data_IF_514690595247
#
_entry.id   IF_514690595247
#
_cell.length_a   1.000
_cell.length_b   1.000
_cell.length_c   1.000
_cell.angle_alpha   90.00
_cell.angle_beta   90.00
_cell.angle_gamma   90.00
#
_symmetry.space_group_name_H-M   'P 1'
#
loop_
_entity.id
_entity.type
_entity.pdbx_description
1 polymer ?
#
# COMPACT_ATOMS: atom_id res chain seq x y z
N UNK A 1 58.91 -16.66 -0.56
CA UNK A 1 57.52 -16.49 -0.61
C UNK A 1 57.21 -15.81 0.39
N UNK A 2 56.51 -14.27 0.65
CA UNK A 2 56.56 -14.19 2.39
C UNK A 2 54.97 -13.85 2.61
N UNK A 3 54.45 -14.84 3.29
CA UNK A 3 53.21 -14.75 3.54
C UNK A 3 52.92 -13.65 4.84
N UNK A 4 52.48 -12.72 4.56
CA UNK A 4 51.95 -11.84 5.43
C UNK A 4 50.86 -12.06 6.34
N UNK A 5 51.07 -12.73 7.66
CA UNK A 5 50.10 -12.80 8.67
C UNK A 5 49.39 -11.55 9.33
N UNK A 6 48.05 -11.15 9.06
CA UNK A 6 47.39 -10.01 9.14
C UNK A 6 46.87 -10.20 10.47
N UNK A 7 47.61 -10.08 11.56
CA UNK A 7 46.77 -10.16 12.79
C UNK A 7 45.65 -9.57 13.12
N UNK A 8 44.69 -10.05 13.44
CA UNK A 8 43.38 -9.08 13.75
C UNK A 8 43.50 -8.71 15.31
N UNK A 9 42.95 -7.45 15.58
CA UNK A 9 43.29 -7.30 16.88
C UNK A 9 42.09 -7.96 17.68
N UNK A 10 42.09 -8.78 18.86
CA UNK A 10 40.98 -9.40 19.52
C UNK A 10 40.30 -7.68 20.29
N UNK A 11 39.19 -7.73 19.77
CA UNK A 11 38.10 -6.78 20.22
C UNK A 11 37.95 -7.57 21.71
N UNK A 12 37.59 -6.85 22.96
CA UNK A 12 37.49 -6.98 24.09
C UNK A 12 36.23 -7.11 23.87
N UNK A 13 35.56 -7.95 24.28
CA UNK A 13 34.08 -8.24 24.61
C UNK A 13 33.70 -7.42 25.73
N UNK A 14 33.26 -6.25 26.23
CA UNK A 14 32.75 -5.49 26.96
C UNK A 14 31.21 -6.01 27.11
N UNK A 15 30.85 -7.06 27.70
CA UNK A 15 29.24 -7.34 28.55
C UNK A 15 28.86 -5.89 29.22
N UNK A 16 28.64 -5.29 28.68
CA UNK A 16 27.44 -4.49 29.43
C UNK A 16 26.37 -4.75 28.87
N UNK A 17 25.91 -5.45 30.64
CA UNK A 17 24.42 -5.93 30.77
C UNK A 17 23.73 -4.59 30.45
N UNK A 18 23.85 -3.88 29.44
CA UNK A 18 22.95 -2.39 29.06
C UNK A 18 21.24 -2.89 28.98
N UNK A 19 20.75 -2.57 30.09
CA UNK A 19 19.01 -2.30 30.05
C UNK A 19 18.61 -2.06 28.81
N UNK A 20 17.76 -3.00 28.01
CA UNK A 20 16.79 -2.69 26.82
C UNK A 20 15.77 -1.93 27.15
N UNK A 21 16.00 -0.46 27.24
CA UNK A 21 15.42 0.69 26.87
C UNK A 21 14.92 0.34 25.51
N UNK A 22 13.46 -0.43 25.32
CA UNK A 22 12.60 -0.84 24.56
C UNK A 22 12.16 0.82 23.47
N UNK A 23 12.84 1.21 22.94
CA UNK A 23 13.23 2.67 21.79
C UNK A 23 11.49 2.06 21.15
N UNK A 24 10.35 2.70 22.29
CA UNK A 24 9.12 2.48 21.17
C UNK A 24 9.68 3.58 19.94
N UNK A 25 10.18 3.09 19.24
CA UNK A 25 9.75 3.76 17.86
C UNK A 25 8.42 4.24 17.07
N UNK A 26 8.19 5.55 17.98
CA UNK A 26 7.12 6.25 17.16
C UNK A 26 6.91 5.75 16.15
N UNK A 27 5.61 4.69 15.71
CA UNK A 27 5.43 4.68 14.07
C UNK A 27 5.15 5.16 13.58
N UNK A 28 5.99 5.50 12.52
CA UNK A 28 6.11 6.78 11.56
C UNK A 28 4.77 6.50 10.97
N UNK A 29 4.53 8.04 11.45
CA UNK A 29 2.84 8.35 10.60
C UNK A 29 3.24 7.74 8.78
N UNK A 30 2.16 7.30 8.16
CA UNK A 30 2.10 7.22 6.68
C UNK A 30 1.73 8.28 6.54
N UNK A 31 2.12 8.86 5.35
CA UNK A 31 1.85 9.94 4.89
C UNK A 31 0.52 9.47 3.93
N UNK A 32 -0.68 10.83 3.98
CA UNK A 32 -1.70 10.39 3.74
C UNK A 32 -3.02 9.31 3.82
N UNK A 33 -2.60 8.25 4.81
CA UNK A 33 -3.17 7.52 5.53
C UNK A 33 -4.27 7.94 5.86
N UNK A 34 -5.42 7.43 5.50
CA UNK A 34 -6.82 7.88 5.90
C UNK A 34 -7.98 6.88 6.56
N UNK A 35 -7.83 5.59 5.74
CA UNK A 35 -8.26 4.42 5.96
C UNK A 35 -7.86 3.70 7.31
N UNK A 36 -8.18 3.41 8.45
CA UNK A 36 -8.03 2.77 9.37
C UNK A 36 -8.16 1.43 9.85
N UNK A 37 -7.83 0.97 10.47
CA UNK A 37 -7.96 -0.73 10.44
C UNK A 37 -9.27 -0.71 11.32
N UNK A 38 -9.67 -0.14 12.19
CA UNK A 38 -10.86 -0.56 12.09
C UNK A 38 -12.21 -0.10 11.66
N UNK A 39 -11.98 0.52 10.35
CA UNK A 39 -13.18 0.81 9.07
C UNK A 39 -13.04 -0.34 8.59
N UNK A 40 -11.83 -1.00 8.29
CA UNK A 40 -11.71 -2.41 7.48
C UNK A 40 -12.30 -3.09 8.17
N UNK A 41 -11.87 -3.53 9.53
CA UNK A 41 -12.74 -4.70 10.47
C UNK A 41 -14.26 -4.57 10.08
N UNK A 42 -14.81 -3.47 10.24
CA UNK A 42 -16.39 -2.80 10.14
C UNK A 42 -16.57 -3.38 8.85
N UNK A 43 -15.76 -3.44 7.49
CA UNK A 43 -15.84 -3.27 6.48
C UNK A 43 -16.14 -4.59 6.15
N UNK A 44 -15.13 -5.62 6.69
CA UNK A 44 -15.22 -6.87 6.78
C UNK A 44 -16.63 -7.76 7.14
N UNK A 45 -17.07 -7.22 8.74
CA UNK A 45 -18.06 -7.31 9.33
C UNK A 45 -19.59 -7.58 7.69
N UNK A 46 -19.37 -5.91 7.65
CA UNK A 46 -20.57 -5.83 6.40
C UNK A 46 -19.95 -6.77 5.17
N UNK A 47 -19.34 -7.65 4.68
CA UNK A 47 -19.00 -8.10 3.71
C UNK A 47 -19.63 -9.21 3.60
N UNK A 48 -19.12 -10.27 5.51
CA UNK A 48 -19.75 -11.10 5.49
C UNK A 48 -21.37 -11.91 6.24
N UNK A 49 -22.00 -9.99 6.51
CA UNK A 49 -23.81 -10.15 6.86
C UNK A 49 -23.99 -9.97 5.19
N UNK A 50 -23.45 -8.90 4.32
CA UNK A 50 -24.18 -8.56 3.76
C UNK A 50 -24.38 -9.39 2.16
N UNK A 51 -23.08 -10.07 1.86
CA UNK A 51 -23.22 -10.78 0.83
C UNK A 51 -22.93 -12.17 1.36
N UNK A 52 -23.01 -13.10 -0.19
CA UNK A 52 -22.55 -14.46 -0.11
C UNK A 52 -21.48 -14.77 -0.41
N UNK A 53 -20.41 -13.75 -0.90
CA UNK A 53 -18.88 -14.19 -1.14
C UNK A 53 -18.28 -14.86 -0.52
N UNK A 54 -17.65 -15.85 -0.63
CA UNK A 54 -16.38 -16.59 -0.45
C UNK A 54 -15.03 -15.54 0.52
N UNK A 55 -15.55 -14.78 1.91
CA UNK A 55 -14.46 -13.78 2.29
C UNK A 55 -13.10 -14.41 2.74
N UNK A 56 -13.46 -15.63 3.03
CA UNK A 56 -12.05 -16.71 3.36
C UNK A 56 -11.21 -17.01 1.84
N UNK A 57 -11.78 -16.50 1.19
CA UNK A 57 -11.15 -17.01 -0.38
C UNK A 57 -10.49 -15.86 -1.11
N UNK A 58 -10.08 -16.11 -2.42
CA UNK A 58 -9.89 -14.94 -3.43
C UNK A 58 -10.49 -14.59 -3.22
N UNK A 59 -10.78 -12.59 -3.40
CA UNK A 59 -11.58 -11.59 -3.70
C UNK A 59 -11.42 -10.83 -4.98
N UNK A 60 -11.92 -10.15 -5.82
CA UNK A 60 -11.18 -9.19 -6.51
C UNK A 60 -11.05 -7.85 -6.27
N UNK A 61 -10.26 -7.06 -6.33
CA UNK A 61 -9.72 -5.78 -4.92
C UNK A 61 -9.40 -4.69 -6.23
N UNK A 62 -10.25 -3.62 -6.34
CA UNK A 62 -10.37 -2.45 -7.07
C UNK A 62 -9.16 -1.47 -6.32
N UNK A 63 -8.23 -0.85 -6.44
CA UNK A 63 -7.48 0.59 -6.10
C UNK A 63 -6.99 1.16 -7.16
N UNK A 64 -7.51 2.56 -6.32
CA UNK A 64 -8.16 3.75 -7.01
C UNK A 64 -6.34 4.63 -6.20
N UNK A 65 -6.15 5.55 -7.46
CA UNK A 65 -4.80 6.63 -7.22
C UNK A 65 -5.36 7.55 -8.05
N UNK A 66 -4.99 9.09 -7.51
CA UNK A 66 -5.42 10.07 -8.25
C UNK A 66 -4.21 11.31 -8.50
N UNK A 67 -4.72 12.10 -9.35
CA UNK A 67 -3.23 12.91 -9.77
C UNK A 67 -3.93 14.05 -10.95
N UNK A 68 -3.59 15.82 -10.50
CA UNK A 68 -3.69 16.05 -11.62
C UNK A 68 -2.56 16.07 -13.34
N UNK A 69 -1.56 15.51 -13.03
CA UNK A 69 -0.68 15.40 -14.04
C UNK A 69 -1.52 13.57 -14.53
N UNK A 70 -1.89 13.38 -15.57
CA UNK A 70 -1.86 12.05 -16.10
C UNK A 70 -0.23 11.00 -15.51
N UNK A 71 0.80 11.53 -16.26
CA UNK A 71 1.82 11.44 -16.77
C UNK A 71 2.44 10.32 -15.44
N UNK A 72 1.79 10.70 -14.06
CA UNK A 72 2.21 10.52 -13.22
C UNK A 72 1.47 8.91 -12.75
N UNK A 73 0.22 8.97 -12.95
CA UNK A 73 -0.75 8.09 -12.65
C UNK A 73 -0.21 6.62 -14.03
N UNK A 74 0.57 7.15 -15.63
CA UNK A 74 1.39 6.26 -15.88
C UNK A 74 2.49 5.26 -15.17
N UNK A 75 3.05 6.28 -14.85
CA UNK A 75 4.20 5.81 -13.94
C UNK A 75 4.06 4.89 -13.26
N UNK A 76 2.93 5.24 -12.47
CA UNK A 76 2.37 4.21 -11.09
C UNK A 76 1.93 3.51 -11.36
N UNK A 77 0.91 3.18 -12.47
CA UNK A 77 0.33 1.99 -13.56
C UNK A 77 1.74 1.22 -13.74
N UNK A 78 2.70 1.86 -14.11
CA UNK A 78 3.82 0.73 -14.57
C UNK A 78 4.35 0.17 -13.97
N UNK A 79 4.13 0.62 -12.67
CA UNK A 79 5.05 -0.13 -11.31
C UNK A 79 3.94 -1.17 -11.08
N UNK A 80 2.67 -0.66 -10.79
CA UNK A 80 2.12 -1.56 -10.71
C UNK A 80 1.80 -2.97 -10.96
N UNK A 81 1.88 -2.48 -12.49
CA UNK A 81 1.69 -4.22 -13.36
C UNK A 81 2.66 -4.85 -13.10
N UNK A 82 3.99 -4.08 -13.05
CA UNK A 82 5.22 -4.86 -12.59
C UNK A 82 5.31 -5.94 -10.95
N UNK A 83 4.71 -5.14 -10.25
CA UNK A 83 4.04 -6.02 -8.99
C UNK A 83 3.03 -6.63 -9.15
N UNK A 84 2.45 -6.98 -10.39
CA UNK A 84 1.01 -8.29 -10.34
C UNK A 84 -0.02 -7.32 -10.25
N UNK A 85 -0.31 -6.38 -10.18
CA UNK A 85 -1.41 -5.73 -10.54
C UNK A 85 -1.78 -5.57 -11.92
N UNK A 86 -3.30 -5.62 -12.65
CA UNK A 86 -3.90 -5.81 -13.62
C UNK A 86 -4.75 -3.72 -13.78
N UNK A 87 -4.51 -3.54 -14.98
CA UNK A 87 -4.51 -2.15 -15.38
C UNK A 87 -6.45 -2.45 -15.77
N UNK A 88 -7.01 -1.59 -15.03
CA UNK A 88 -8.55 -1.38 -16.01
C UNK A 88 -8.59 -0.11 -16.34
N UNK A 89 -8.32 0.90 -16.20
CA UNK A 89 -8.64 2.01 -16.64
C UNK A 89 -7.88 3.28 -15.95
N UNK A 90 -7.49 4.35 -17.03
CA UNK A 90 -6.85 6.07 -16.44
C UNK A 90 -8.12 6.27 -17.04
N UNK A 91 -8.88 7.47 -16.64
CA UNK A 91 -9.86 8.18 -16.68
C UNK A 91 -9.79 9.72 -15.76
N UNK A 92 -10.40 10.88 -16.55
CA UNK A 92 -10.39 11.76 -16.35
C UNK A 92 -11.65 11.91 -15.66
N UNK A 93 -12.08 12.29 -13.92
CA UNK A 93 -12.98 12.68 -13.68
C UNK A 93 -14.42 14.04 -13.72
N UNK A 94 -15.61 13.70 -13.99
CA UNK A 94 -16.35 14.93 -14.10
C UNK A 94 -16.19 16.05 -13.27
N UNK A 95 -16.65 17.53 -13.55
CA UNK A 95 -16.55 18.27 -12.38
C UNK A 95 -17.67 18.87 -12.26
N UNK A 96 -18.11 19.21 -11.56
CA UNK A 96 -19.51 20.26 -11.19
C UNK A 96 -19.17 21.64 -11.26
N UNK A 97 -17.51 22.52 -11.27
CA UNK A 97 -17.38 23.72 -11.62
C UNK A 97 -16.25 23.10 -12.88
N UNK A 98 -16.89 23.79 -14.25
CA UNK A 98 -15.88 23.74 -15.31
C UNK A 98 -14.40 24.73 -15.12
N UNK A 99 -14.05 25.68 -13.75
CA UNK A 99 -12.94 26.33 -13.62
C UNK A 99 -12.01 25.09 -12.58
N UNK A 100 -12.56 23.92 -11.71
CA UNK A 100 -11.44 23.37 -11.27
C UNK A 100 -10.88 22.72 -12.22
N UNK A 101 -9.42 22.16 -11.84
CA UNK A 101 -8.71 21.75 -11.97
C UNK A 101 -8.89 20.13 -12.61
N UNK A 102 -7.97 19.49 -13.57
CA UNK A 102 -8.38 18.05 -13.95
C UNK A 102 -8.15 17.14 -13.00
N UNK A 103 -8.95 16.19 -12.75
CA UNK A 103 -8.32 14.83 -12.10
C UNK A 103 -8.38 13.78 -12.53
N UNK A 104 -7.39 13.09 -12.66
CA UNK A 104 -7.17 12.03 -13.48
C UNK A 104 -7.25 10.85 -12.49
N UNK A 105 -7.88 9.64 -12.88
CA UNK A 105 -7.80 8.73 -11.58
C UNK A 105 -7.55 7.23 -12.64
N UNK A 106 -6.38 6.79 -11.91
CA UNK A 106 -6.25 5.48 -12.34
C UNK A 106 -7.32 4.45 -11.57
N UNK A 107 -7.42 3.26 -12.08
CA UNK A 107 -7.91 1.87 -11.23
C UNK A 107 -7.41 1.29 -11.61
N UNK A 108 -6.23 0.07 -10.63
CA UNK A 108 -6.03 -1.25 -10.52
C UNK A 108 -6.12 -2.08 -10.05
N UNK A 109 -6.36 -3.40 -10.34
CA UNK A 109 -6.92 -4.94 -9.95
C UNK A 109 -5.74 -5.79 -9.71
N UNK A 110 -6.31 -6.29 -8.52
CA UNK A 110 -5.68 -7.65 -8.08
C UNK A 110 -6.45 -8.44 -7.19
N UNK A 111 -6.43 -10.03 -7.42
CA UNK A 111 -7.02 -10.87 -6.99
C UNK A 111 -6.10 -11.60 -6.03
N UNK A 112 -6.89 -11.35 -4.96
CA UNK A 112 -6.04 -11.76 -3.64
C UNK A 112 -7.09 -12.15 -2.46
N UNK A 113 -6.59 -12.50 -1.51
CA UNK A 113 -7.40 -13.29 -0.07
C UNK A 113 -6.60 -11.59 0.63
N UNK A 114 -7.21 -11.18 1.31
CA UNK A 114 -6.94 -10.23 2.64
C UNK A 114 -7.78 -10.36 4.02
N UNK A 115 -7.58 -10.41 4.96
CA UNK A 115 -7.90 -10.02 6.16
C UNK A 115 -8.18 -8.60 6.76
N UNK A 116 -8.51 -7.73 7.43
CA UNK A 116 -8.66 -6.46 7.66
C UNK A 116 -6.92 -6.46 8.12
N UNK A 117 -6.22 -7.06 8.67
CA UNK A 117 -4.77 -6.33 9.02
C UNK A 117 -4.11 -6.89 7.96
N UNK A 118 -4.16 -7.60 6.81
CA UNK A 118 -3.27 -8.00 5.64
C UNK A 118 -4.05 -7.06 4.85
N UNK A 119 -4.73 -6.30 4.14
CA UNK A 119 -5.75 -5.26 3.84
C UNK A 119 -5.51 -3.87 4.40
N UNK A 120 -4.74 -3.91 5.45
CA UNK A 120 -4.29 -2.51 6.32
C UNK A 120 -2.81 -1.84 5.87
N UNK A 121 -2.28 -3.39 5.82
CA UNK A 121 -0.75 -3.38 5.11
C UNK A 121 -0.75 -3.12 3.83
N UNK A 122 -1.48 -4.13 2.97
CA UNK A 122 -1.42 -3.49 1.59
C UNK A 122 -1.71 -1.93 1.21
N UNK A 123 -2.85 -1.18 2.11
CA UNK A 123 -3.29 -0.05 1.85
C UNK A 123 -1.59 0.94 1.92
N UNK A 124 -1.15 0.41 3.69
CA UNK A 124 -0.28 1.25 3.98
C UNK A 124 1.20 1.28 2.59
N UNK A 125 1.46 0.34 2.43
CA UNK A 125 2.16 0.00 1.05
C UNK A 125 1.97 0.84 -0.32
N UNK A 126 0.41 1.09 -0.59
CA UNK A 126 -0.13 2.23 -1.76
C UNK A 126 0.04 4.16 -1.50
N UNK A 127 0.17 3.62 0.12
CA UNK A 127 0.02 5.08 0.62
C UNK A 127 1.40 5.65 0.29
N UNK A 128 2.58 4.50 0.72
CA UNK A 128 3.80 5.12 0.10
C UNK A 128 4.14 5.17 -0.74
N UNK A 129 3.73 4.70 -1.84
CA UNK A 129 3.61 4.60 -3.37
C UNK A 129 3.22 5.17 -3.63
N UNK A 130 2.10 6.13 -3.71
CA UNK A 130 1.43 7.07 -3.65
C UNK A 130 2.60 8.25 -3.44
N UNK A 131 2.86 8.84 -1.78
CA UNK A 131 3.97 9.48 -1.48
C UNK A 131 5.23 9.53 -2.31
N UNK A 132 5.86 8.15 -2.67
CA UNK A 132 6.62 8.72 -3.15
C UNK A 132 7.09 8.78 -4.88
N UNK A 133 6.12 8.85 -5.41
CA UNK A 133 5.14 9.64 -6.92
C UNK A 133 4.88 11.01 -7.15
N UNK A 134 4.68 11.22 -5.34
CA UNK A 134 4.21 12.74 -5.35
C UNK A 134 2.69 12.64 -6.19
N UNK A 135 1.91 11.36 -6.23
CA UNK A 135 0.43 11.81 -6.54
C UNK A 135 -0.26 12.66 -5.37
N UNK A 136 -1.87 13.13 -5.84
CA UNK A 136 -2.90 13.86 -5.34
C UNK A 136 -3.15 12.56 -4.08
N UNK A 137 -3.41 11.28 -4.15
CA UNK A 137 -3.94 10.36 -3.33
C UNK A 137 -3.82 9.04 -4.08
N UNK A 138 -3.82 8.13 -3.26
CA UNK A 138 -4.14 6.75 -2.95
C UNK A 138 -5.58 6.96 -2.21
N UNK A 139 -6.10 6.82 -3.32
CA UNK A 139 -8.19 6.80 -2.89
C UNK A 139 -8.75 6.02 -2.10
N UNK A 140 -8.15 4.90 -2.15
CA UNK A 140 -8.71 3.53 -1.49
C UNK A 140 -8.85 2.52 -2.34
N UNK A 141 -9.88 1.81 -2.30
CA UNK A 141 -10.21 0.10 -2.53
C UNK A 141 -11.51 0.11 -2.63
N UNK A 142 -11.76 -0.91 -3.95
CA UNK A 142 -13.08 -1.80 -3.63
C UNK A 142 -12.90 -3.28 -3.44
N UNK A 143 -13.96 -4.07 -3.69
CA UNK A 143 -14.27 -5.32 -3.56
C UNK A 143 -15.29 -5.89 -4.21
N UNK A 144 -15.00 -6.86 -5.10
CA UNK A 144 -16.22 -7.66 -5.65
C UNK A 144 -15.74 -9.42 -5.17
N UNK A 145 -16.54 -10.22 -6.06
CA UNK A 145 -16.07 -11.56 -6.33
C UNK A 145 -15.71 -11.77 -7.61
N UNK A 146 -14.51 -12.53 -7.35
CA UNK A 146 -13.93 -13.23 -8.84
C UNK A 146 -15.04 -13.97 -9.83
N UNK A 147 -14.69 -13.11 -10.63
CA UNK A 147 -16.06 -13.21 -11.96
C UNK A 147 -15.54 -14.85 -12.67
N UNK A 148 -16.57 -15.84 -12.43
CA UNK A 148 -16.13 -16.65 -13.17
C UNK A 148 -15.99 -16.93 -14.45
#
# INVERSE_FOLDING_TARGET
MNIKLIKYPIALLILLSGFSYGENKAMEAIPGKTITIEQLEEMFVGLKKDTKWNISGNLLWGYFFTNHEPKKLEKAKSILIAKGYRFVNLYMSDKDDPNEPDLFWLHVEKIEHHTPQSLDARNNELYILANELKLESYDGMDVGPVSN
#
